data_IF_545810875995
#
_entry.id   IF_545810875995
#
_cell.length_a   1.000
_cell.length_b   1.000
_cell.length_c   1.000
_cell.angle_alpha   90.00
_cell.angle_beta   90.00
_cell.angle_gamma   90.00
#
_symmetry.space_group_name_H-M   'P 1'
#
loop_
_entity.id
_entity.type
_entity.pdbx_description
1 polymer ?
#
# COMPACT_ATOMS: atom_id res chain seq x y z
N UNK A 1 -30.56 4.19 -7.96
CA UNK A 1 -30.64 3.12 -7.87
C UNK A 1 -30.11 1.94 -8.98
N UNK A 2 -29.00 1.87 -9.18
CA UNK A 2 -28.48 0.52 -9.72
C UNK A 2 -29.11 -0.44 -9.00
N UNK A 3 -30.28 -1.04 -9.73
CA UNK A 3 -30.57 -2.28 -9.16
C UNK A 3 -29.97 -3.48 -8.56
N UNK A 4 -29.45 -3.98 -7.20
CA UNK A 4 -29.11 -4.57 -6.63
C UNK A 4 -28.97 -6.33 -7.44
N UNK A 5 -28.37 -6.12 -9.18
CA UNK A 5 -27.64 -7.39 -9.79
C UNK A 5 -27.15 -8.40 -8.67
N UNK A 6 -27.36 -9.34 -8.17
CA UNK A 6 -26.88 -10.38 -6.99
C UNK A 6 -24.89 -9.55 -7.16
N UNK A 7 -24.49 -8.93 -6.25
CA UNK A 7 -23.05 -8.62 -6.44
C UNK A 7 -22.07 -10.02 -6.22
N UNK A 8 -21.44 -10.49 -7.36
CA UNK A 8 -20.75 -11.55 -6.98
C UNK A 8 -19.29 -11.61 -5.85
N UNK A 9 -19.08 -11.98 -5.22
CA UNK A 9 -18.09 -11.75 -4.10
C UNK A 9 -17.54 -13.17 -3.79
N UNK A 10 -16.67 -13.22 -3.01
CA UNK A 10 -15.84 -14.55 -2.79
C UNK A 10 -16.54 -15.12 -1.42
N UNK A 11 -17.17 -14.31 -0.81
CA UNK A 11 -18.02 -14.86 0.03
C UNK A 11 -19.48 -13.99 0.31
N UNK A 12 -20.63 -14.79 0.42
CA UNK A 12 -21.81 -14.07 -0.15
C UNK A 12 -21.98 -13.05 1.55
N UNK A 13 -22.50 -11.90 0.08
CA UNK A 13 -22.76 -10.59 1.16
C UNK A 13 -21.27 -9.81 2.33
N UNK A 14 -20.28 -10.26 1.73
CA UNK A 14 -18.87 -9.90 2.39
C UNK A 14 -18.43 -8.93 1.41
N UNK A 15 -17.79 -8.02 1.43
CA UNK A 15 -16.45 -7.54 0.63
C UNK A 15 -15.41 -8.00 1.51
N UNK A 16 -14.48 -8.85 0.91
CA UNK A 16 -13.04 -9.74 1.00
C UNK A 16 -11.90 -8.65 0.89
N UNK A 17 -11.72 -7.92 1.49
CA UNK A 17 -10.32 -7.46 1.14
C UNK A 17 -8.79 -7.89 1.94
N UNK A 18 -7.98 -8.10 0.96
CA UNK A 18 -6.68 -8.26 1.21
C UNK A 18 -6.06 -6.78 1.86
N UNK A 19 -4.98 -6.94 2.80
CA UNK A 19 -4.33 -5.97 3.01
C UNK A 19 -3.03 -6.48 3.58
N UNK A 20 -1.97 -5.50 3.83
CA UNK A 20 -0.78 -5.43 4.99
C UNK A 20 -0.96 -4.36 5.94
N UNK A 21 -1.61 -4.51 7.34
CA UNK A 21 -1.82 -3.78 8.13
C UNK A 21 -0.60 -3.29 9.33
N UNK A 22 0.74 -3.40 8.40
CA UNK A 22 2.06 -2.46 9.05
C UNK A 22 2.43 -1.43 8.40
N UNK A 23 1.21 -0.79 7.76
CA UNK A 23 1.95 0.26 6.72
C UNK A 23 0.55 1.96 7.01
N UNK A 24 1.07 2.45 8.23
CA UNK A 24 0.47 3.43 8.49
C UNK A 24 0.83 4.72 7.85
N UNK A 25 -0.44 5.89 7.75
CA UNK A 25 -1.24 5.93 8.19
C UNK A 25 -2.43 4.96 7.23
N UNK A 26 -1.96 4.31 6.38
CA UNK A 26 -3.31 3.65 5.55
C UNK A 26 -3.70 2.58 5.68
N UNK A 27 -2.95 1.46 6.74
CA UNK A 27 -3.63 0.05 7.28
C UNK A 27 -2.57 -0.02 7.98
N UNK A 28 -3.61 -0.23 9.62
CA UNK A 28 -2.79 -0.70 10.97
C UNK A 28 -3.59 -1.61 11.88
N UNK A 29 -2.59 -2.17 12.53
CA UNK A 29 -3.36 -2.64 14.09
C UNK A 29 -3.74 -1.73 14.92
N UNK A 30 -4.41 -1.69 15.87
CA UNK A 30 -4.37 -1.17 16.83
C UNK A 30 -3.94 -2.47 18.13
N UNK A 31 -3.64 -1.52 19.57
CA UNK A 31 -3.33 -2.06 20.13
C UNK A 31 -4.38 -3.41 20.85
N UNK A 32 -5.85 -3.28 20.42
CA UNK A 32 -6.71 -3.97 20.88
C UNK A 32 -7.14 -4.80 19.17
N UNK A 33 -6.08 -5.02 18.37
CA UNK A 33 -6.37 -5.82 17.65
C UNK A 33 -7.18 -5.28 16.15
N UNK A 34 -7.79 -4.49 16.59
CA UNK A 34 -8.88 -3.89 14.95
C UNK A 34 -8.15 -3.17 14.37
N UNK A 35 -8.77 -3.43 13.04
CA UNK A 35 -7.73 -2.40 12.20
C UNK A 35 -8.19 -0.92 11.92
N UNK A 36 -7.62 -0.25 11.48
CA UNK A 36 -7.69 1.20 11.11
C UNK A 36 -6.36 1.67 10.22
N UNK A 37 -6.90 2.98 9.68
CA UNK A 37 -6.07 3.76 8.43
C UNK A 37 -7.54 4.15 7.50
N UNK A 38 -6.51 4.78 6.45
CA UNK A 38 -6.99 5.28 5.37
C UNK A 38 -7.63 4.73 4.56
N UNK A 39 -7.14 3.20 4.22
CA UNK A 39 -7.26 2.29 2.85
C UNK A 39 -8.61 1.33 3.92
N UNK A 40 -8.06 1.24 5.68
CA UNK A 40 -9.67 0.75 6.07
C UNK A 40 -10.98 1.41 6.08
N UNK A 41 -10.91 2.63 6.38
CA UNK A 41 -12.19 3.68 6.42
C UNK A 41 -12.29 3.30 4.91
N UNK A 42 -11.73 3.67 4.05
CA UNK A 42 -12.34 3.93 2.62
C UNK A 42 -13.01 2.36 2.23
N UNK A 43 -12.29 1.19 2.83
CA UNK A 43 -13.00 -0.36 2.38
C UNK A 43 -14.20 -0.13 3.09
N UNK A 44 -14.59 0.17 4.18
CA UNK A 44 -15.87 0.72 4.98
C UNK A 44 -16.86 1.05 4.12
N UNK A 45 -16.34 2.44 4.14
CA UNK A 45 -17.28 3.69 2.70
C UNK A 45 -17.94 2.66 2.10
N UNK A 46 -16.96 1.96 1.03
CA UNK A 46 -17.45 1.29 0.07
C UNK A 46 -18.58 -0.20 0.25
N UNK A 47 -17.91 -0.54 1.13
CA UNK A 47 -18.94 -2.19 1.73
C UNK A 47 -20.12 -1.38 2.40
N UNK A 48 -20.06 0.02 2.54
CA UNK A 48 -21.35 0.26 2.91
C UNK A 48 -22.03 0.63 2.02
N UNK A 49 -21.68 1.72 0.86
CA UNK A 49 -22.64 1.77 -0.13
C UNK A 49 -22.70 0.73 -0.67
N UNK A 50 -22.21 -0.76 -1.20
CA UNK A 50 -22.21 -1.74 -1.72
C UNK A 50 -23.45 -2.67 -1.00
N UNK A 51 -23.73 -2.20 0.34
CA UNK A 51 -24.93 -2.96 1.08
C UNK A 51 -23.97 -4.31 1.41
N UNK A 52 -23.04 -4.50 1.78
CA UNK A 52 -21.80 -5.66 2.05
C UNK A 52 -21.44 -5.85 3.60
N UNK A 53 -20.61 -6.61 3.90
CA UNK A 53 -19.88 -6.42 5.54
C UNK A 53 -18.46 -6.25 4.77
N UNK A 54 -17.59 -5.54 5.40
CA UNK A 54 -16.40 -5.76 5.09
C UNK A 54 -15.83 -6.94 5.92
N UNK A 55 -15.15 -7.71 5.49
CA UNK A 55 -13.99 -8.71 5.96
C UNK A 55 -12.59 -8.23 5.20
N UNK A 56 -11.63 -8.25 6.37
CA UNK A 56 -10.35 -8.08 6.45
C UNK A 56 -9.48 -9.17 6.65
N UNK A 57 -8.62 -9.00 5.73
CA UNK A 57 -7.54 -10.04 5.53
C UNK A 57 -6.58 -9.71 5.71
N UNK A 58 -5.20 -9.80 6.58
CA UNK A 58 -4.29 -9.47 7.43
C UNK A 58 -3.23 -9.92 6.68
N UNK A 59 -1.94 -9.93 5.84
CA UNK A 59 -1.02 -10.72 5.22
C UNK A 59 0.16 -9.96 4.37
N UNK A 60 1.24 -10.75 4.56
CA UNK A 60 2.18 -9.95 3.85
C UNK A 60 1.50 -9.00 2.22
N UNK A 61 2.40 -7.66 1.83
CA UNK A 61 2.10 -7.62 1.06
C UNK A 61 2.10 -8.20 -0.76
N UNK A 62 2.80 -8.70 -0.80
CA UNK A 62 2.76 -9.57 -1.94
C UNK A 62 1.73 -10.99 -2.41
N UNK A 63 1.54 -11.51 -0.99
CA UNK A 63 0.67 -12.50 -0.66
C UNK A 63 -1.16 -11.68 -0.85
N UNK A 64 -1.13 -10.54 -0.65
CA UNK A 64 -2.36 -9.55 -0.39
C UNK A 64 -2.59 -9.40 -2.22
N UNK A 65 -1.65 -9.18 -2.69
CA UNK A 65 -1.71 -8.84 -4.30
C UNK A 65 -2.19 -10.34 -4.70
N UNK A 66 -1.45 -11.21 -4.39
CA UNK A 66 -1.73 -12.94 -5.19
C UNK A 66 -3.22 -13.04 -4.84
N UNK A 67 -3.58 -12.87 -3.71
CA UNK A 67 -5.00 -13.03 -2.85
C UNK A 67 -5.71 -12.83 -4.28
N UNK A 68 -6.15 -11.65 -4.29
CA UNK A 68 -6.80 -11.34 -5.70
C UNK A 68 -6.77 -11.70 -7.04
N UNK A 69 -5.95 -11.86 -7.50
CA UNK A 69 -5.26 -12.92 -8.55
C UNK A 69 -5.81 -14.26 -8.34
N UNK A 70 -5.62 -15.03 -7.68
CA UNK A 70 -6.26 -16.40 -7.31
C UNK A 70 -7.46 -16.23 -7.29
N UNK A 71 -8.63 -15.31 -6.90
CA UNK A 71 -9.72 -15.60 -6.54
C UNK A 71 -10.19 -15.73 -5.01
N UNK A 72 -9.06 -15.55 -3.68
CA UNK A 72 -9.71 -15.28 -2.72
C UNK A 72 -9.70 -14.03 -2.08
N UNK A 73 -9.48 -13.37 -2.18
CA UNK A 73 -10.27 -11.73 -1.86
C UNK A 73 -11.28 -11.08 -3.16
N UNK A 74 -11.69 -10.42 -2.57
CA UNK A 74 -12.60 -9.51 -3.58
C UNK A 74 -11.98 -8.22 -3.87
N UNK A 75 -10.93 -7.56 -3.20
CA UNK A 75 -10.39 -6.33 -3.05
C UNK A 75 -8.60 -6.23 -2.61
N UNK A 76 -7.83 -6.07 -3.06
CA UNK A 76 -6.43 -5.24 -2.58
C UNK A 76 -7.26 -4.04 -2.09
N UNK A 77 -6.70 -3.39 -1.17
CA UNK A 77 -6.60 -2.63 -0.38
C UNK A 77 -4.94 -2.17 0.49
N UNK A 78 -3.82 -2.02 -0.14
CA UNK A 78 -2.31 -1.66 0.78
C UNK A 78 -1.52 -0.20 0.62
N UNK A 79 -2.15 0.39 0.03
CA UNK A 79 -1.23 1.15 -0.84
C UNK A 79 -0.42 0.73 -1.90
N UNK A 80 -1.61 0.48 -3.14
CA UNK A 80 -1.19 -0.24 -4.26
C UNK A 80 -0.78 0.78 -5.26
N UNK A 81 0.39 0.63 -5.69
CA UNK A 81 0.56 1.36 -6.99
C UNK A 81 -0.02 0.64 -8.21
N UNK A 82 -0.62 1.21 -9.22
CA UNK A 82 -0.97 0.98 -10.29
C UNK A 82 0.33 1.00 -11.50
N UNK A 83 0.84 -0.14 -11.86
CA UNK A 83 1.66 -0.18 -12.75
C UNK A 83 1.73 -1.11 -13.90
N UNK A 84 2.14 -0.95 -15.12
CA UNK A 84 1.60 -1.93 -16.43
C UNK A 84 2.25 -3.33 -16.05
N UNK A 85 2.79 -3.40 -15.03
CA UNK A 85 2.99 -5.13 -14.78
C UNK A 85 1.97 -5.71 -13.84
N UNK A 86 1.75 -4.47 -13.01
CA UNK A 86 0.48 -5.85 -12.25
C UNK A 86 -0.83 -5.25 -13.20
N UNK A 87 -1.22 -4.13 -13.53
CA UNK A 87 -2.28 -4.04 -14.95
C UNK A 87 -2.18 -5.57 -15.52
N UNK A 88 -1.21 -6.27 -16.09
CA UNK A 88 -1.42 -7.09 -17.11
C UNK A 88 -2.21 -8.33 -16.26
N UNK A 89 -2.13 -8.68 -15.00
CA UNK A 89 -2.76 -9.64 -14.33
C UNK A 89 -3.72 -9.13 -13.39
N UNK A 90 -4.32 -8.06 -12.88
CA UNK A 90 -5.25 -7.55 -12.53
C UNK A 90 -5.95 -6.29 -12.77
N UNK A 91 -7.33 -6.04 -12.65
CA UNK A 91 -7.88 -4.85 -12.97
C UNK A 91 -7.84 -3.89 -11.54
N UNK A 92 -7.87 -2.44 -12.08
CA UNK A 92 -7.53 -1.55 -11.22
C UNK A 92 -8.83 -0.88 -11.22
N UNK A 93 -9.24 0.03 -9.75
CA UNK A 93 -10.59 0.92 -10.04
C UNK A 93 -9.71 2.56 -10.04
N UNK A 94 -10.41 3.56 -9.84
CA UNK A 94 -9.83 4.60 -10.08
C UNK A 94 -8.90 4.92 -9.01
N UNK A 95 -7.71 5.69 -9.20
CA UNK A 95 -6.98 6.53 -8.00
C UNK A 95 -8.02 7.15 -7.06
N UNK A 96 -7.74 6.97 -5.70
CA UNK A 96 -7.87 7.36 -4.46
C UNK A 96 -6.91 8.39 -3.88
N UNK A 97 -5.75 7.99 -4.08
CA UNK A 97 -4.62 9.02 -3.17
C UNK A 97 -3.54 8.71 -4.14
N UNK A 98 -2.61 9.57 -3.55
CA UNK A 98 -1.43 9.64 -4.54
C UNK A 98 0.09 9.21 -3.54
N UNK A 99 0.89 7.97 -3.79
CA UNK A 99 1.92 8.02 -2.62
C UNK A 99 3.06 9.03 -3.01
N UNK A 100 4.13 8.83 -2.44
CA UNK A 100 5.20 9.19 -2.76
C UNK A 100 6.45 8.10 -2.16
N UNK A 101 7.49 7.77 -3.02
CA UNK A 101 8.66 6.82 -2.47
C UNK A 101 9.29 7.66 -2.07
N UNK A 102 9.90 7.29 -0.76
CA UNK A 102 10.91 8.51 0.15
C UNK A 102 11.80 7.68 0.65
N UNK A 103 12.82 8.25 0.81
CA UNK A 103 14.17 7.48 1.14
C UNK A 103 14.67 7.79 2.96
N UNK A 104 14.80 6.73 3.75
CA UNK A 104 15.21 6.97 5.09
C UNK A 104 16.57 7.00 5.67
N UNK A 105 17.16 7.39 5.98
CA UNK A 105 18.23 7.41 6.49
C UNK A 105 18.98 7.62 7.80
N UNK A 106 20.05 7.85 8.53
CA UNK A 106 20.55 7.88 9.85
C UNK A 106 20.64 9.42 9.16
N UNK A 107 20.26 9.80 10.65
CA UNK A 107 20.72 11.69 10.85
C UNK A 107 22.05 12.02 10.69
N UNK A 108 22.97 11.78 10.52
CA UNK A 108 24.33 11.58 10.05
C UNK A 108 24.70 11.13 9.02
N UNK A 109 24.08 10.36 7.84
CA UNK A 109 24.20 9.88 6.76
C UNK A 109 24.61 10.60 5.77
N UNK A 110 25.51 10.79 4.72
CA UNK A 110 26.21 11.10 3.85
C UNK A 110 25.47 11.55 2.62
N UNK A 111 24.03 10.16 2.22
CA UNK A 111 22.97 9.98 1.77
C UNK A 111 21.90 11.19 1.58
N UNK A 112 22.25 11.81 0.54
CA UNK A 112 21.47 13.29 0.37
C UNK A 112 20.01 12.95 -0.83
N UNK A 113 20.00 12.42 -1.65
CA UNK A 113 19.67 12.28 -2.99
C UNK A 113 19.68 10.65 -3.66
N UNK A 114 18.29 10.53 -4.16
CA UNK A 114 18.99 9.09 -4.93
C UNK A 114 19.81 8.77 -5.18
N UNK A 115 20.87 9.47 -6.15
CA UNK A 115 21.69 9.33 -6.96
C UNK A 115 22.64 8.70 -6.06
N UNK A 116 22.87 9.03 -4.82
CA UNK A 116 23.92 9.00 -3.34
C UNK A 116 23.17 7.08 -2.67
N UNK A 117 22.37 6.55 -3.64
CA UNK A 117 22.51 5.25 -3.10
C UNK A 117 23.26 4.05 -4.01
N UNK A 118 23.66 4.50 -4.83
CA UNK A 118 24.98 3.31 -5.83
C UNK A 118 25.86 2.99 -4.81
N UNK A 119 25.86 2.00 -4.48
CA UNK A 119 26.79 1.47 -3.75
C UNK A 119 26.70 1.47 -2.04
N UNK A 120 25.48 1.13 -2.21
CA UNK A 120 24.72 0.91 -1.21
C UNK A 120 23.92 0.45 -0.66
N UNK A 121 23.51 -0.04 0.93
CA UNK A 121 22.60 -1.72 1.29
C UNK A 121 21.10 -0.52 1.08
N UNK A 122 20.09 -0.96 0.51
CA UNK A 122 18.80 -0.37 0.63
C UNK A 122 17.89 -1.25 1.18
N UNK A 123 17.32 -1.07 2.39
CA UNK A 123 16.14 -2.17 2.79
C UNK A 123 14.80 -1.64 2.04
N UNK A 124 14.27 -2.40 1.69
CA UNK A 124 12.45 -2.26 0.81
C UNK A 124 11.78 -3.31 1.58
N UNK A 125 10.16 -3.17 1.49
CA UNK A 125 9.22 -4.16 1.46
C UNK A 125 9.64 -5.13 0.11
N UNK A 126 8.97 -6.25 0.92
CA UNK A 126 9.08 -7.52 -0.57
C UNK A 126 7.83 -7.39 -1.36
N UNK A 127 8.02 -6.81 -2.88
CA UNK A 127 6.94 -7.13 -3.59
C UNK A 127 6.36 -5.91 -3.52
N UNK A 128 6.98 -4.47 -3.30
CA UNK A 128 6.60 -3.37 -3.24
C UNK A 128 7.10 -2.48 -4.90
N UNK A 129 6.68 -1.23 -5.29
CA UNK A 129 7.11 -0.50 -6.36
C UNK A 129 8.90 0.22 -5.69
N UNK A 130 8.64 0.60 -4.23
CA UNK A 130 9.98 0.65 -3.70
C UNK A 130 11.24 -0.68 -3.73
N UNK A 131 10.81 -1.79 -3.93
CA UNK A 131 11.79 -3.07 -4.37
C UNK A 131 11.97 -2.93 -5.69
N UNK A 132 10.95 -2.64 -6.40
CA UNK A 132 10.92 -2.82 -7.98
C UNK A 132 11.71 -1.54 -8.67
N UNK A 133 11.62 -0.81 -8.04
CA UNK A 133 12.48 0.84 -8.44
C UNK A 133 13.81 1.10 -8.03
N UNK A 134 14.30 0.08 -6.68
CA UNK A 134 15.33 0.10 -6.39
C UNK A 134 16.16 -0.91 -6.90
N UNK A 135 15.84 -2.02 -7.35
CA UNK A 135 16.38 -3.55 -7.87
C UNK A 135 16.43 -3.02 -9.25
N UNK A 136 15.85 -2.65 -10.32
CA UNK A 136 16.14 -1.76 -11.55
C UNK A 136 17.33 -0.55 -11.73
N UNK A 137 17.43 0.14 -10.88
CA UNK A 137 18.07 1.31 -10.74
C UNK A 137 19.86 0.71 -10.50
N UNK A 138 19.63 0.04 -8.95
CA UNK A 138 20.72 -0.62 -8.22
C UNK A 138 21.20 -1.97 -8.04
N UNK A 139 20.22 -2.98 -9.05
CA UNK A 139 20.38 -4.44 -9.07
C UNK A 139 20.00 -5.05 -7.65
N UNK A 140 20.04 -6.28 -7.98
CA UNK A 140 19.39 -7.36 -6.84
C UNK A 140 20.38 -7.03 -5.49
N UNK A 141 21.65 -7.06 -6.09
CA UNK A 141 22.46 -7.44 -4.91
C UNK A 141 22.63 -6.41 -3.60
N UNK A 142 21.84 -5.09 -4.35
CA UNK A 142 22.54 -3.46 -3.42
C UNK A 142 21.05 -3.79 -2.48
N UNK A 143 19.91 -4.77 -2.98
CA UNK A 143 18.19 -4.41 -2.25
C UNK A 143 17.87 -5.52 -0.94
N UNK A 144 17.65 -5.35 -0.34
CA UNK A 144 17.49 -7.10 0.59
C UNK A 144 15.86 -6.20 1.31
N UNK A 145 15.19 -7.02 0.81
CA UNK A 145 13.64 -7.44 0.39
C UNK A 145 13.23 -8.02 1.96
N UNK A 146 12.50 -7.04 2.74
CA UNK A 146 11.62 -7.14 4.06
C UNK A 146 10.52 -7.96 3.78
N UNK A 147 10.07 -8.57 4.99
CA UNK A 147 8.48 -8.42 5.08
C UNK A 147 7.58 -7.54 5.14
N UNK A 148 7.86 -6.39 6.07
CA UNK A 148 7.15 -5.56 6.65
C UNK A 148 8.39 -3.96 6.53
N UNK A 149 7.31 -2.79 6.28
CA UNK A 149 8.66 -1.42 6.13
C UNK A 149 8.68 -1.20 7.52
N UNK A 150 8.25 -1.73 8.52
CA UNK A 150 8.66 -1.91 10.06
C UNK A 150 10.23 -2.31 10.50
N UNK A 151 10.36 -3.75 9.48
CA UNK A 151 11.39 -4.83 9.50
C UNK A 151 12.59 -3.75 9.15
N UNK A 152 12.34 -3.26 8.03
CA UNK A 152 13.55 -2.51 7.20
C UNK A 152 13.83 -1.53 7.69
N UNK A 153 13.05 -0.92 8.79
CA UNK A 153 13.44 0.44 9.41
C UNK A 153 14.54 -0.30 10.70
N UNK A 154 13.70 -1.31 10.75
CA UNK A 154 14.70 -2.08 11.85
C UNK A 154 15.90 -2.59 11.79
N UNK A 155 15.86 -2.62 10.67
CA UNK A 155 17.70 -3.39 9.68
C UNK A 155 18.51 -1.67 9.75
N UNK A 156 17.79 -0.95 9.58
CA UNK A 156 18.32 0.24 9.17
C UNK A 156 18.77 0.86 10.38
N UNK A 157 18.06 0.80 11.54
CA UNK A 157 18.07 0.98 13.36
C UNK A 157 19.61 0.26 13.59
N UNK A 158 19.18 -1.15 13.26
CA UNK A 158 20.51 -1.88 13.62
C UNK A 158 21.80 -1.85 12.71
N UNK A 159 21.76 -1.32 11.83
CA UNK A 159 23.24 -0.97 11.06
C UNK A 159 22.86 -1.74 9.87
N UNK A 160 22.30 -2.96 9.43
CA UNK A 160 22.07 -3.79 8.76
C UNK A 160 21.81 -3.09 6.74
N UNK A 161 21.03 -2.36 6.74
CA UNK A 161 21.39 -1.37 5.54
C UNK A 161 21.39 0.25 6.12
N UNK A 162 21.60 0.60 4.52
CA UNK A 162 22.28 2.17 4.71
C UNK A 162 20.71 2.76 4.37
N UNK A 163 20.03 2.92 3.89
CA UNK A 163 18.71 3.55 3.82
C UNK A 163 17.85 2.51 3.76
N UNK A 164 16.25 2.93 3.83
CA UNK A 164 15.16 2.40 3.32
C UNK A 164 14.68 3.13 2.50
N UNK A 165 13.77 2.48 1.24
CA UNK A 165 12.77 3.07 0.60
C UNK A 165 11.66 2.64 0.72
N UNK A 166 10.73 3.61 0.91
CA UNK A 166 9.11 3.12 1.53
C UNK A 166 8.21 4.18 1.09
N UNK A 167 6.98 4.04 0.89
CA UNK A 167 5.87 5.61 0.87
C UNK A 167 6.22 6.64 1.90
N UNK A 168 5.82 7.99 1.35
CA UNK A 168 6.78 8.77 2.37
C UNK A 168 5.21 9.01 3.79
N UNK A 169 4.46 8.36 3.49
CA UNK A 169 3.46 8.81 4.61
C UNK A 169 3.89 7.95 5.33
N UNK A 170 4.06 6.52 5.32
CA UNK A 170 4.70 5.50 6.24
C UNK A 170 6.26 5.76 6.83
N UNK A 171 6.55 6.31 6.18
CA UNK A 171 8.15 7.22 6.05
C UNK A 171 8.17 7.85 7.45
N UNK A 172 7.16 8.93 7.23
CA UNK A 172 7.61 10.12 8.51
C UNK A 172 6.77 9.31 9.60
N UNK A 173 5.70 8.87 9.96
CA UNK A 173 5.45 7.28 10.96
C UNK A 173 6.73 6.33 11.64
N UNK A 174 7.05 6.02 11.10
CA UNK A 174 8.37 5.39 11.34
C UNK A 174 10.08 6.20 11.74
N UNK A 175 9.83 7.74 11.03
CA UNK A 175 10.73 8.40 11.56
C UNK A 175 10.42 9.15 13.00
N UNK A 176 9.16 8.94 13.01
CA UNK A 176 8.56 9.79 14.51
C UNK A 176 8.96 8.66 15.29
N UNK A 177 8.59 7.39 15.25
CA UNK A 177 8.48 6.34 16.45
C UNK A 177 10.20 5.71 16.54
N UNK A 178 11.09 6.51 15.63
CA UNK A 178 12.65 5.66 15.69
C UNK A 178 13.76 7.08 15.54
N UNK A 179 14.27 7.97 16.56
CA UNK A 179 14.71 9.14 16.93
C UNK A 179 16.42 8.90 16.49
N UNK A 180 16.82 9.43 15.66
CA UNK A 180 18.07 9.17 15.14
C UNK A 180 18.05 8.91 13.64
N UNK A 181 16.82 8.95 13.13
CA UNK A 181 16.18 8.54 11.55
C UNK A 181 15.80 9.52 11.09
N UNK A 182 16.44 10.16 9.64
CA UNK A 182 15.29 11.25 8.56
C UNK A 182 14.84 10.88 7.45
N UNK A 183 13.67 11.48 6.88
CA UNK A 183 13.36 10.87 5.66
C UNK A 183 13.98 12.14 4.99
N UNK A 184 14.40 11.81 3.69
CA UNK A 184 15.40 12.94 2.85
C UNK A 184 13.73 13.82 2.09
N UNK A 185 14.43 15.28 2.07
CA UNK A 185 13.36 16.24 1.56
C UNK A 185 13.16 15.84 0.08
N UNK A 186 13.85 14.91 -0.96
CA UNK A 186 14.01 14.64 -2.39
C UNK A 186 12.74 13.23 -2.19
N UNK A 187 12.27 12.92 -2.99
CA UNK A 187 11.72 11.90 -3.58
C UNK A 187 12.30 11.37 -4.30
N UNK A 188 11.79 9.73 -4.04
CA UNK A 188 12.58 8.63 -5.21
C UNK A 188 11.30 8.99 -6.24
N UNK A 189 10.49 8.41 -6.23
CA UNK A 189 9.06 8.52 -7.11
C UNK A 189 7.99 9.07 -6.96
N UNK A 190 7.19 9.73 -7.58
CA UNK A 190 5.58 9.60 -7.02
C UNK A 190 4.55 8.31 -7.73
N UNK A 191 3.37 8.32 -7.35
CA UNK A 191 2.65 6.99 -7.56
C UNK A 191 1.30 7.30 -7.31
N UNK A 192 0.41 6.51 -7.97
CA UNK A 192 -0.94 6.81 -7.74
C UNK A 192 -1.26 5.39 -7.20
N UNK A 193 -2.01 5.71 -6.11
CA UNK A 193 -2.66 4.40 -5.19
C UNK A 193 -4.20 3.86 -6.26
N UNK A 194 -4.55 2.85 -5.74
CA UNK A 194 -5.97 2.05 -6.90
C UNK A 194 -6.46 1.20 -5.63
N UNK A 195 -7.22 0.65 -5.86
CA UNK A 195 -8.14 -0.31 -5.48
C UNK A 195 -7.57 -1.27 -6.40
N UNK A 196 -7.26 -2.69 -6.53
CA UNK A 196 -6.73 -4.00 -6.67
C UNK A 196 -8.33 -5.08 -7.09
N UNK A 197 -8.19 -5.57 -8.37
CA UNK A 197 -8.86 -6.84 -8.23
C UNK A 197 -8.85 -7.84 -9.05
N UNK A 198 -9.35 -9.09 -8.98
CA UNK A 198 -9.07 -9.92 -10.22
C UNK A 198 -9.16 -9.21 -11.36
N UNK A 199 -8.28 -9.74 -12.65
CA UNK A 199 -8.45 -9.67 -13.67
C UNK A 199 -9.97 -10.20 -14.57
N UNK A 200 -10.67 -8.75 -14.93
CA UNK A 200 -11.80 -9.45 -15.52
C UNK A 200 -13.08 -9.15 -14.39
N UNK A 201 -12.97 -8.49 -12.93
CA UNK A 201 -13.73 -8.48 -11.96
C UNK A 201 -14.92 -7.83 -12.65
N UNK A 202 -15.83 -8.44 -11.96
CA UNK A 202 -17.45 -7.81 -11.95
C UNK A 202 -17.42 -6.56 -11.18
N UNK A 203 -16.96 -6.49 -9.82
CA UNK A 203 -16.38 -5.51 -8.74
C UNK A 203 -16.14 -4.04 -9.38
N UNK A 204 -15.61 -3.88 -10.15
CA UNK A 204 -14.38 -2.59 -10.66
C UNK A 204 -15.81 -1.59 -10.96
N UNK A 205 -16.65 -2.32 -11.92
CA UNK A 205 -17.63 -0.60 -12.01
C UNK A 205 -18.39 -0.25 -10.71
N UNK A 206 -18.61 -1.00 -10.24
CA UNK A 206 -19.61 -0.82 -8.46
C UNK A 206 -18.65 -0.25 -7.77
N UNK A 207 -17.14 -0.48 -7.66
CA UNK A 207 -15.92 0.02 -6.99
C UNK A 207 -16.14 1.22 -7.12
N UNK A 208 -15.86 1.93 -8.42
CA UNK A 208 -15.35 3.21 -9.22
C UNK A 208 -16.81 4.30 -8.78
N UNK A 209 -17.94 3.30 -9.19
CA UNK A 209 -18.76 3.98 -8.92
C UNK A 209 -19.35 4.68 -7.37
N UNK A 210 -18.98 3.51 -6.33
CA UNK A 210 -19.04 4.08 -4.87
C UNK A 210 -17.96 4.83 -4.71
N UNK A 211 -16.16 5.27 -5.47
CA UNK A 211 -15.43 6.05 -4.94
C UNK A 211 -15.74 7.35 -5.38
N UNK A 212 -16.41 7.27 -6.81
CA UNK A 212 -17.32 8.75 -7.13
C UNK A 212 -17.89 9.45 -6.18
N UNK A 213 -18.90 8.39 -5.61
CA UNK A 213 -19.71 9.10 -4.60
C UNK A 213 -18.87 9.54 -3.66
N UNK A 214 -18.08 8.50 -3.25
CA UNK A 214 -17.55 9.30 -1.88
C UNK A 214 -16.40 10.63 -2.17
N UNK A 215 -16.16 10.55 -3.12
CA UNK A 215 -15.50 11.71 -3.72
C UNK A 215 -16.49 12.96 -3.59
N UNK A 216 -17.68 12.62 -4.52
CA UNK A 216 -18.66 13.89 -4.00
C UNK A 216 -19.07 14.59 -3.41
N UNK A 217 -19.32 13.52 -2.45
CA UNK A 217 -20.04 13.61 -1.01
C UNK A 217 -19.00 14.49 0.46
N UNK A 218 -17.97 14.63 -0.23
CA UNK A 218 -16.68 14.51 0.77
C UNK A 218 -16.00 13.83 1.99
N UNK A 219 -16.88 12.47 1.65
CA UNK A 219 -16.41 11.37 2.57
C UNK A 219 -14.75 10.85 2.14
N UNK A 220 -14.48 10.93 0.99
CA UNK A 220 -13.02 10.21 0.52
C UNK A 220 -12.33 11.43 1.58
N UNK A 221 -12.28 12.96 1.32
CA UNK A 221 -12.01 13.71 1.87
C UNK A 221 -11.57 13.76 2.91
N UNK A 222 -12.35 13.57 3.83
CA UNK A 222 -12.44 13.78 4.97
C UNK A 222 -11.68 12.39 5.58
N UNK A 223 -11.61 11.82 5.23
CA UNK A 223 -10.81 10.48 5.57
C UNK A 223 -9.62 10.37 5.28
N UNK A 224 -9.02 11.04 3.84
CA UNK A 224 -7.49 11.18 3.80
C UNK A 224 -6.51 12.10 4.42
#
# INVERSE_FOLDING_TARGET
SAAAGELTTVEAGKLTMATNATFPPYEMTTDAGEFEGIDIETAQAIADKLGLELQIDDMDFDAALLSVQQGKADIVMAGVTVTDERKAVMDFSDSYATGIQSIIVPEGSDIASPDDLAGKKIGTQRGTTGYIYCTDDFGEDAVVAYDSGLTAVQALNNGQVDAVVIDNAPAKEYVAANPGLKVLETSYAEEDYAIGMAKGSSLEDVVNAALEELKADGTLQSIV
#
